data_IF_763942830531
#
_entry.id   IF_763942830531
#
_cell.length_a   1.000
_cell.length_b   1.000
_cell.length_c   1.000
_cell.angle_alpha   90.00
_cell.angle_beta   90.00
_cell.angle_gamma   90.00
#
_symmetry.space_group_name_H-M   'P 1'
#
loop_
_entity.id
_entity.type
_entity.pdbx_description
1 polymer ?
#
# COMPACT_ATOMS: atom_id res chain seq x y z
N UNK A 1 -113.09 34.07 -82.07
CA UNK A 1 -112.33 34.98 -81.85
C UNK A 1 -111.81 35.74 -82.70
N UNK A 2 -111.50 36.96 -82.03
CA UNK A 2 -110.53 38.12 -83.14
C UNK A 2 -109.22 37.19 -83.53
N UNK A 3 -109.12 36.93 -84.88
CA UNK A 3 -107.82 37.01 -85.09
C UNK A 3 -106.57 37.27 -84.34
N UNK A 4 -107.22 39.11 -84.16
CA UNK A 4 -106.02 39.84 -83.34
C UNK A 4 -105.56 39.63 -82.03
N UNK A 5 -106.58 38.94 -80.99
CA UNK A 5 -106.73 38.57 -79.41
C UNK A 5 -105.85 37.41 -79.47
N UNK A 6 -105.59 36.13 -80.43
CA UNK A 6 -105.30 35.06 -80.56
C UNK A 6 -103.37 35.38 -80.71
N UNK A 7 -103.32 36.49 -81.72
CA UNK A 7 -101.79 37.08 -82.03
C UNK A 7 -101.53 37.10 -80.96
N UNK A 8 -101.82 38.53 -79.87
CA UNK A 8 -101.02 39.19 -78.75
C UNK A 8 -101.54 38.13 -77.37
N UNK A 9 -101.92 37.37 -77.51
CA UNK A 9 -101.77 36.24 -76.55
C UNK A 9 -100.55 34.97 -77.27
N UNK A 10 -100.09 35.07 -78.18
CA UNK A 10 -99.26 34.13 -78.56
C UNK A 10 -97.65 35.27 -78.53
N UNK A 11 -98.18 35.93 -78.83
CA UNK A 11 -97.19 36.84 -78.31
C UNK A 11 -96.16 36.90 -77.03
N UNK A 12 -97.72 37.12 -76.55
CA UNK A 12 -97.40 37.69 -75.11
C UNK A 12 -96.47 36.06 -74.25
N UNK A 13 -97.26 34.65 -74.61
CA UNK A 13 -96.47 33.23 -74.33
C UNK A 13 -95.37 33.51 -74.84
N UNK A 14 -94.75 34.04 -76.29
CA UNK A 14 -93.49 33.83 -76.39
C UNK A 14 -92.07 34.71 -75.52
N UNK A 15 -92.99 36.32 -74.77
CA UNK A 15 -92.10 36.94 -74.22
C UNK A 15 -91.94 36.54 -72.85
N UNK A 16 -93.02 35.49 -72.02
CA UNK A 16 -93.36 34.97 -71.35
C UNK A 16 -92.03 33.70 -70.67
N UNK A 17 -92.15 33.07 -72.14
CA UNK A 17 -90.95 31.78 -72.29
C UNK A 17 -89.59 32.12 -72.83
N UNK A 18 -89.18 33.01 -73.18
CA UNK A 18 -87.85 34.14 -73.56
C UNK A 18 -87.37 34.80 -71.74
N UNK A 19 -88.30 35.15 -71.31
CA UNK A 19 -88.09 35.85 -70.27
C UNK A 19 -87.66 34.84 -69.48
N UNK A 20 -88.30 33.66 -69.42
CA UNK A 20 -88.16 32.62 -68.22
C UNK A 20 -86.52 31.53 -68.65
N UNK A 21 -86.33 31.60 -69.75
CA UNK A 21 -85.12 30.92 -70.60
C UNK A 21 -83.78 31.66 -70.03
N UNK A 22 -84.22 33.09 -70.01
CA UNK A 22 -82.92 34.22 -70.01
C UNK A 22 -82.63 34.10 -68.53
N UNK A 23 -83.53 33.70 -67.50
CA UNK A 23 -83.78 33.79 -65.98
C UNK A 23 -83.26 32.50 -66.10
N UNK A 24 -83.97 31.55 -66.06
CA UNK A 24 -83.10 30.21 -66.30
C UNK A 24 -81.55 30.16 -66.32
N UNK A 25 -81.17 30.81 -67.40
CA UNK A 25 -80.22 30.82 -67.68
C UNK A 25 -78.92 31.67 -66.77
N UNK A 26 -79.23 33.03 -66.74
CA UNK A 26 -78.69 33.20 -65.67
C UNK A 26 -78.31 32.84 -64.44
N UNK A 27 -79.67 32.23 -63.50
CA UNK A 27 -79.78 31.33 -62.35
C UNK A 27 -78.37 30.36 -62.77
N UNK A 28 -78.68 29.69 -63.72
CA UNK A 28 -77.17 28.25 -64.43
C UNK A 28 -75.90 28.56 -64.03
N UNK A 29 -75.66 30.26 -64.81
CA UNK A 29 -74.36 30.58 -65.00
C UNK A 29 -73.96 31.27 -63.48
N UNK A 30 -75.11 32.03 -62.50
CA UNK A 30 -74.55 32.03 -61.27
C UNK A 30 -74.15 31.00 -60.47
N UNK A 31 -74.77 29.81 -60.32
CA UNK A 31 -74.40 28.50 -60.07
C UNK A 31 -73.21 27.71 -60.41
N UNK A 32 -73.11 28.04 -61.54
CA UNK A 32 -71.29 27.60 -62.50
C UNK A 32 -70.20 28.22 -61.67
N UNK A 33 -70.88 30.07 -61.39
CA UNK A 33 -69.83 30.89 -61.17
C UNK A 33 -69.75 30.18 -59.61
N UNK A 34 -70.42 30.05 -58.65
CA UNK A 34 -70.21 29.72 -57.27
C UNK A 34 -69.71 28.29 -57.48
N UNK A 35 -70.07 27.31 -57.96
CA UNK A 35 -69.60 26.06 -57.51
C UNK A 35 -67.68 26.32 -57.97
N UNK A 36 -67.40 27.41 -59.39
CA UNK A 36 -66.20 27.71 -59.68
C UNK A 36 -65.48 28.23 -58.82
N UNK A 37 -66.18 28.93 -57.95
CA UNK A 37 -65.93 29.84 -56.52
C UNK A 37 -65.14 28.42 -55.81
N UNK A 38 -66.45 28.03 -55.25
CA UNK A 38 -66.20 27.07 -54.35
C UNK A 38 -64.41 25.73 -54.80
N UNK A 39 -64.87 25.44 -55.99
CA UNK A 39 -63.86 24.31 -56.54
C UNK A 39 -62.10 25.28 -56.44
N UNK A 40 -62.25 26.86 -57.03
CA UNK A 40 -61.19 27.01 -56.42
C UNK A 40 -60.47 27.19 -54.98
N UNK A 41 -61.44 27.36 -54.35
CA UNK A 41 -60.90 27.78 -52.35
C UNK A 41 -61.05 26.22 -52.34
N UNK A 42 -61.46 25.20 -52.80
CA UNK A 42 -61.19 23.61 -52.06
C UNK A 42 -59.62 23.29 -52.56
N UNK A 43 -59.25 23.73 -54.12
CA UNK A 43 -57.98 23.65 -54.44
C UNK A 43 -57.16 24.18 -53.40
N UNK A 44 -57.08 25.51 -52.89
CA UNK A 44 -56.22 26.41 -52.51
C UNK A 44 -56.39 25.55 -50.95
N UNK A 45 -56.83 24.96 -50.68
CA UNK A 45 -56.90 24.64 -49.39
C UNK A 45 -55.94 23.19 -49.14
N UNK A 46 -56.46 22.42 -50.62
CA UNK A 46 -55.70 20.86 -50.87
C UNK A 46 -53.83 21.55 -50.94
N UNK A 47 -53.83 22.31 -51.61
CA UNK A 47 -52.53 22.85 -51.81
C UNK A 47 -51.88 23.41 -50.97
N UNK A 48 -52.11 23.85 -49.63
CA UNK A 48 -51.75 24.23 -48.26
C UNK A 48 -52.15 22.86 -47.49
N UNK A 49 -52.86 22.45 -47.43
CA UNK A 49 -52.70 20.58 -46.98
C UNK A 49 -51.82 19.50 -47.34
N UNK A 50 -51.57 20.09 -48.81
CA UNK A 50 -50.26 19.23 -48.96
C UNK A 50 -48.74 19.43 -48.88
N UNK A 51 -48.75 21.05 -48.81
CA UNK A 51 -47.77 21.50 -48.09
C UNK A 51 -47.36 21.49 -46.27
N UNK A 52 -48.78 21.09 -46.07
CA UNK A 52 -48.52 21.14 -44.39
C UNK A 52 -48.18 19.72 -43.91
N UNK A 53 -48.67 18.77 -44.76
CA UNK A 53 -48.01 17.82 -44.97
C UNK A 53 -46.54 17.17 -45.25
N UNK A 54 -46.19 17.87 -46.45
CA UNK A 54 -44.57 17.54 -46.32
C UNK A 54 -43.27 18.02 -45.82
N UNK A 55 -44.69 19.32 -44.96
CA UNK A 55 -43.94 19.92 -43.93
C UNK A 55 -43.34 19.00 -42.66
N UNK A 56 -44.46 18.60 -42.05
CA UNK A 56 -44.89 17.65 -41.13
C UNK A 56 -44.02 16.43 -41.67
N UNK A 57 -43.99 15.56 -42.63
CA UNK A 57 -43.12 15.05 -43.25
C UNK A 57 -41.60 14.95 -42.43
N UNK A 58 -41.03 16.11 -43.25
CA UNK A 58 -39.86 16.39 -43.20
C UNK A 58 -39.53 16.84 -41.74
N UNK A 59 -39.98 17.38 -41.16
CA UNK A 59 -39.63 17.62 -39.24
C UNK A 59 -39.98 15.88 -38.81
N UNK A 60 -41.03 15.39 -39.01
CA UNK A 60 -40.79 13.49 -38.44
C UNK A 60 -39.25 12.76 -38.81
N UNK A 61 -39.14 13.36 -39.91
CA UNK A 61 -37.57 12.59 -40.35
C UNK A 61 -36.80 13.42 -39.59
N UNK A 62 -36.73 14.72 -39.56
CA UNK A 62 -35.77 15.17 -38.80
C UNK A 62 -35.62 14.49 -37.48
N UNK A 63 -36.98 14.62 -37.12
CA UNK A 63 -37.31 13.78 -35.29
C UNK A 63 -36.66 12.61 -35.30
N UNK A 64 -36.73 12.11 -36.47
CA UNK A 64 -35.97 10.51 -36.46
C UNK A 64 -34.68 10.74 -36.35
N UNK A 65 -34.14 11.41 -37.06
CA UNK A 65 -32.44 11.70 -37.01
C UNK A 65 -32.37 12.12 -36.07
N UNK A 66 -32.83 13.28 -35.62
CA UNK A 66 -32.31 13.49 -33.82
C UNK A 66 -32.20 12.70 -32.91
N UNK A 67 -33.17 12.11 -32.86
CA UNK A 67 -33.50 10.92 -31.96
C UNK A 67 -32.73 9.54 -32.31
N UNK A 68 -31.89 9.16 -33.22
CA UNK A 68 -31.10 8.34 -33.75
C UNK A 68 -29.53 9.15 -32.89
N UNK A 69 -29.44 10.02 -33.39
CA UNK A 69 -28.15 10.43 -32.85
C UNK A 69 -28.09 10.58 -31.39
N UNK A 70 -29.09 11.16 -30.82
CA UNK A 70 -28.93 11.48 -28.96
C UNK A 70 -29.20 9.57 -28.69
N UNK A 71 -29.38 9.14 -29.32
CA UNK A 71 -29.46 7.03 -29.13
C UNK A 71 -28.21 6.71 -28.75
N UNK A 72 -27.52 7.35 -29.98
CA UNK A 72 -26.12 6.70 -30.22
C UNK A 72 -25.03 7.60 -29.17
N UNK A 73 -25.36 8.74 -28.69
CA UNK A 73 -24.70 10.09 -28.14
C UNK A 73 -24.84 8.97 -26.60
N UNK A 74 -25.71 8.78 -26.40
CA UNK A 74 -26.50 7.91 -25.27
C UNK A 74 -25.32 6.92 -24.93
N UNK A 75 -25.43 5.89 -25.20
CA UNK A 75 -24.72 4.80 -26.08
C UNK A 75 -23.05 4.96 -25.66
N UNK A 76 -22.61 5.93 -26.33
CA UNK A 76 -21.03 6.11 -26.40
C UNK A 76 -20.82 6.90 -24.91
N UNK A 77 -21.63 7.69 -24.39
CA UNK A 77 -21.64 8.16 -22.78
C UNK A 77 -21.57 7.10 -22.16
N UNK A 78 -22.46 6.13 -22.36
CA UNK A 78 -22.71 5.14 -21.16
C UNK A 78 -21.81 4.28 -21.17
N UNK A 79 -21.04 4.17 -22.45
CA UNK A 79 -19.59 3.09 -22.09
C UNK A 79 -18.96 4.27 -21.79
N UNK A 80 -18.31 5.20 -22.22
CA UNK A 80 -17.29 5.85 -21.52
C UNK A 80 -17.57 6.10 -20.24
N UNK A 81 -18.82 5.72 -19.34
CA UNK A 81 -18.66 5.99 -17.96
C UNK A 81 -18.03 4.68 -17.50
N UNK A 82 -18.95 3.86 -18.56
CA UNK A 82 -18.57 2.16 -17.63
C UNK A 82 -16.87 2.18 -17.68
N UNK A 83 -16.01 2.48 -18.90
CA UNK A 83 -14.81 2.54 -19.13
C UNK A 83 -13.83 3.58 -17.70
N UNK A 84 -14.48 4.93 -17.91
CA UNK A 84 -14.11 5.24 -16.43
C UNK A 84 -14.33 4.35 -14.92
N UNK A 85 -15.71 4.54 -14.98
CA UNK A 85 -15.40 3.49 -13.69
C UNK A 85 -14.76 2.36 -13.43
N UNK A 86 -14.15 1.52 -14.41
CA UNK A 86 -13.26 0.17 -14.65
C UNK A 86 -12.04 0.76 -14.29
N UNK A 87 -11.41 2.04 -15.09
CA UNK A 87 -10.07 2.88 -14.93
C UNK A 87 -10.17 3.56 -13.27
N UNK A 88 -11.14 3.83 -12.45
CA UNK A 88 -11.12 3.96 -11.57
C UNK A 88 -10.93 3.21 -10.49
N UNK A 89 -11.76 2.00 -10.36
CA UNK A 89 -11.50 1.02 -9.87
C UNK A 89 -10.30 0.04 -9.58
N UNK A 90 -9.59 0.04 -10.76
CA UNK A 90 -8.31 -0.26 -11.16
C UNK A 90 -7.12 0.34 -10.19
N UNK A 91 -7.43 1.97 -10.67
CA UNK A 91 -6.43 3.20 -9.78
C UNK A 91 -7.06 2.95 -8.27
N UNK A 92 -7.80 2.83 -7.96
CA UNK A 92 -8.20 2.41 -6.29
C UNK A 92 -7.52 1.48 -5.72
N UNK A 93 -7.52 -0.01 -6.21
CA UNK A 93 -6.70 -1.35 -5.93
C UNK A 93 -5.37 -0.99 -6.67
N UNK A 94 -4.48 -0.58 -7.12
CA UNK A 94 -3.26 0.09 -7.22
C UNK A 94 -2.64 0.67 -6.29
N UNK A 95 -3.76 2.13 -5.52
CA UNK A 95 -3.47 2.82 -4.58
C UNK A 95 -3.47 2.01 -3.21
N UNK A 96 -4.18 0.89 -2.84
CA UNK A 96 -4.42 -0.13 -1.97
C UNK A 96 -3.10 -0.57 -1.67
N UNK A 97 -2.94 -0.90 -2.82
CA UNK A 97 -1.31 -2.12 -3.11
C UNK A 97 -0.18 -1.18 -2.56
N UNK A 98 -0.05 0.46 -3.18
CA UNK A 98 0.60 1.06 -2.43
C UNK A 98 0.59 1.13 -0.84
N UNK A 99 -0.56 1.77 -0.49
CA UNK A 99 -0.25 1.65 0.97
C UNK A 99 -0.06 0.93 1.68
N UNK A 100 -0.50 -0.29 1.45
CA UNK A 100 0.32 -1.83 1.91
C UNK A 100 1.08 -1.79 1.86
N UNK A 101 2.16 -1.90 0.74
CA UNK A 101 3.43 -1.64 0.52
C UNK A 101 4.28 -0.74 1.06
N UNK A 102 4.01 0.48 1.72
CA UNK A 102 4.16 1.46 2.59
C UNK A 102 4.08 1.05 4.00
N UNK A 103 2.98 0.50 4.38
CA UNK A 103 2.30 -0.09 5.82
C UNK A 103 3.63 -0.67 6.23
N UNK A 104 4.36 -1.69 5.45
CA UNK A 104 5.32 -2.83 5.31
C UNK A 104 6.75 -2.38 5.42
N UNK A 105 6.85 -1.40 4.14
CA UNK A 105 8.09 -0.57 4.55
C UNK A 105 8.20 0.05 5.84
N UNK A 106 6.92 1.11 6.16
CA UNK A 106 7.60 1.63 7.50
C UNK A 106 7.28 0.23 8.25
N UNK A 107 6.85 -0.48 8.65
CA UNK A 107 7.02 -1.85 9.98
C UNK A 107 8.21 -2.24 10.01
N UNK A 108 8.87 -2.53 8.76
CA UNK A 108 10.30 -2.83 8.96
C UNK A 108 11.44 -1.73 9.23
N UNK A 109 11.16 -0.21 8.71
CA UNK A 109 11.73 0.81 8.67
C UNK A 109 12.01 0.64 11.01
N UNK A 110 10.85 0.41 11.47
CA UNK A 110 11.04 0.76 12.80
C UNK A 110 11.72 -0.38 13.14
N UNK A 111 11.66 -1.50 13.01
CA UNK A 111 12.00 -3.00 13.40
C UNK A 111 13.62 -2.31 13.34
N UNK A 112 14.05 -1.83 12.21
CA UNK A 112 15.20 -1.91 12.12
C UNK A 112 16.09 -0.43 12.66
N UNK A 113 15.52 0.60 12.89
CA UNK A 113 15.66 1.19 13.82
C UNK A 113 16.03 1.28 15.32
N UNK A 114 14.43 -0.02 15.51
CA UNK A 114 14.73 -0.85 17.28
C UNK A 114 16.12 -1.50 16.96
N UNK A 115 16.37 -2.14 16.37
CA UNK A 115 17.57 -3.35 15.96
C UNK A 115 18.84 -2.16 16.15
N UNK A 116 19.20 -1.45 15.35
CA UNK A 116 20.19 -0.34 14.94
C UNK A 116 20.34 0.22 16.68
N UNK A 117 19.25 1.15 17.57
CA UNK A 117 19.26 1.17 18.62
C UNK A 117 19.88 -0.16 19.72
N UNK A 118 19.03 -1.25 19.46
CA UNK A 118 19.84 -2.49 20.78
C UNK A 118 21.31 -2.57 20.45
N UNK A 119 21.54 -2.45 19.14
CA UNK A 119 23.16 -2.58 18.88
C UNK A 119 24.26 -1.43 19.00
N UNK A 120 23.85 -0.06 19.12
CA UNK A 120 24.53 0.50 19.51
C UNK A 120 24.71 0.66 21.19
N UNK A 121 23.47 0.54 22.10
CA UNK A 121 23.66 -0.35 23.15
C UNK A 121 24.80 -1.03 23.81
N UNK A 122 24.34 -2.69 22.85
CA UNK A 122 25.43 -3.57 23.40
C UNK A 122 27.14 -3.47 23.03
N UNK A 123 27.20 -2.49 22.12
CA UNK A 123 28.28 -1.73 21.60
C UNK A 123 29.19 -1.37 22.59
N UNK A 124 28.03 -0.12 23.48
CA UNK A 124 28.66 0.62 24.57
C UNK A 124 28.66 -0.39 25.38
N UNK A 125 27.94 -1.29 26.07
CA UNK A 125 28.45 -2.12 27.10
C UNK A 125 29.52 -3.08 26.81
N UNK A 126 29.60 -3.26 25.30
CA UNK A 126 31.06 -4.26 25.28
C UNK A 126 32.52 -3.22 25.09
N UNK A 127 32.55 -2.04 24.88
CA UNK A 127 33.39 -0.87 25.38
C UNK A 127 33.52 -0.91 26.86
N UNK A 128 32.56 -0.58 27.51
CA UNK A 128 32.94 -0.84 28.99
C UNK A 128 33.64 -1.67 29.84
N UNK A 129 33.46 -3.15 29.11
CA UNK A 129 33.93 -4.16 29.22
C UNK A 129 35.17 -4.54 29.22
N UNK A 130 35.14 -4.02 27.77
CA UNK A 130 36.82 -4.13 27.25
C UNK A 130 37.54 -3.00 28.20
N UNK A 131 37.18 -1.93 28.61
CA UNK A 131 37.58 -0.49 29.05
C UNK A 131 38.68 -1.26 30.91
N UNK A 132 37.41 -1.95 31.01
CA UNK A 132 37.34 -2.95 32.62
C UNK A 132 38.26 -3.66 32.77
N UNK A 133 38.49 -4.55 31.25
CA UNK A 133 39.43 -5.65 31.78
C UNK A 133 40.78 -5.17 30.96
N UNK A 134 40.38 -4.12 30.21
CA UNK A 134 42.45 -3.23 30.11
C UNK A 134 42.58 -2.55 31.50
N UNK A 135 42.03 -2.65 32.14
CA UNK A 135 42.63 -1.66 33.60
C UNK A 135 42.86 -2.85 34.58
N UNK A 136 41.83 -3.81 34.95
CA UNK A 136 42.42 -4.99 35.20
C UNK A 136 44.07 -5.87 34.88
N UNK A 137 43.91 -5.67 33.43
CA UNK A 137 45.22 -6.49 33.10
C UNK A 137 46.14 -5.56 33.78
N UNK A 138 46.27 -4.02 33.17
CA UNK A 138 47.33 -2.72 33.98
C UNK A 138 47.46 -3.32 35.25
N UNK A 139 46.60 -3.15 36.20
CA UNK A 139 46.78 -3.91 37.85
C UNK A 139 47.40 -4.83 37.76
N UNK A 140 47.08 -5.99 37.16
CA UNK A 140 48.15 -7.02 37.51
C UNK A 140 49.06 -7.06 36.61
N UNK A 141 49.29 -6.27 35.68
CA UNK A 141 50.94 -6.48 35.36
C UNK A 141 51.48 -5.63 36.60
N UNK A 142 51.12 -4.46 36.82
CA UNK A 142 51.64 -3.84 38.23
C UNK A 142 51.60 -4.84 39.48
N UNK A 143 50.86 -5.82 39.86
CA UNK A 143 51.05 -6.41 40.76
C UNK A 143 51.91 -7.39 40.67
N UNK A 144 52.21 -8.13 39.02
CA UNK A 144 53.27 -8.89 38.94
C UNK A 144 54.43 -8.64 38.84
N UNK A 145 55.05 -7.36 38.30
CA UNK A 145 56.25 -6.38 38.97
C UNK A 145 56.32 -6.14 39.71
N UNK A 146 55.63 -5.74 40.77
CA UNK A 146 56.36 -5.67 42.31
C UNK A 146 56.45 -7.32 43.12
N UNK A 147 56.11 -8.13 42.88
CA UNK A 147 56.48 -9.52 43.17
C UNK A 147 57.78 -9.52 42.61
N UNK A 148 58.20 -9.69 41.52
CA UNK A 148 59.57 -9.67 40.87
C UNK A 148 60.41 -8.73 41.27
N UNK A 149 60.22 -7.51 42.18
CA UNK A 149 61.11 -7.03 42.68
C UNK A 149 60.88 -7.50 44.06
N UNK A 150 60.08 -7.89 44.92
CA UNK A 150 59.74 -8.62 45.97
C UNK A 150 60.85 -9.86 46.01
N UNK A 151 61.01 -10.82 44.80
CA UNK A 151 61.65 -11.91 44.77
C UNK A 151 63.11 -11.50 44.82
N UNK A 152 63.68 -9.94 43.94
CA UNK A 152 64.70 -9.61 44.11
C UNK A 152 65.35 -9.04 45.12
N UNK A 153 64.21 -7.72 45.96
CA UNK A 153 64.53 -8.12 47.39
C UNK A 153 65.01 -8.85 48.52
N UNK A 154 64.22 -9.94 48.87
CA UNK A 154 64.07 -11.08 49.53
C UNK A 154 65.48 -11.97 49.32
N UNK A 155 65.87 -12.08 47.74
CA UNK A 155 67.53 -11.99 47.70
C UNK A 155 68.15 -11.43 48.05
N UNK A 156 68.30 -10.82 48.00
CA UNK A 156 69.41 -9.57 48.48
C UNK A 156 69.14 -9.27 49.87
N UNK A 157 67.78 -9.48 50.48
CA UNK A 157 68.16 -9.40 52.15
C UNK A 157 68.71 -10.76 52.77
N UNK A 158 68.52 -11.96 51.94
CA UNK A 158 69.10 -13.22 52.29
C UNK A 158 70.56 -13.26 52.30
N UNK A 159 70.63 -12.44 51.17
CA UNK A 159 72.34 -12.51 50.74
C UNK A 159 73.24 -11.27 52.04
N UNK A 160 72.16 -10.51 52.72
CA UNK A 160 73.44 -9.59 54.22
C UNK A 160 72.99 -10.23 54.98
N UNK A 161 71.83 -11.53 55.17
CA UNK A 161 71.51 -12.14 55.88
C UNK A 161 72.49 -12.83 56.22
N UNK A 162 73.18 -13.95 54.92
CA UNK A 162 74.20 -14.19 55.35
C UNK A 162 75.54 -14.88 55.54
N UNK A 163 76.16 -13.21 55.66
CA UNK A 163 77.29 -13.07 57.17
C UNK A 163 76.48 -12.54 58.60
N UNK A 164 75.74 -12.29 58.53
CA UNK A 164 74.97 -12.08 59.67
C UNK A 164 74.69 -13.80 60.91
N UNK A 165 74.22 -14.26 60.19
CA UNK A 165 74.07 -16.31 60.45
C UNK A 165 75.25 -16.79 60.75
N UNK A 166 76.59 -16.14 59.98
CA UNK A 166 77.95 -17.54 59.85
C UNK A 166 78.52 -16.40 61.00
N UNK A 167 78.35 -15.41 61.59
CA UNK A 167 78.00 -14.57 63.01
C UNK A 167 77.72 -15.03 64.17
N UNK A 168 76.69 -15.47 63.67
CA UNK A 168 75.45 -16.02 65.08
C UNK A 168 76.16 -17.47 65.13
N UNK A 169 76.44 -18.03 64.54
CA UNK A 169 76.85 -19.82 64.58
C UNK A 169 78.72 -19.82 65.04
N UNK A 170 78.00 -19.18 66.56
CA UNK A 170 79.33 -19.76 67.21
C UNK A 170 78.33 -20.36 68.15
N UNK A 171 79.22 -22.00 68.02
CA UNK A 171 78.61 -22.66 69.07
C UNK A 171 78.79 -22.69 70.26
N UNK A 172 77.53 -22.21 71.04
CA UNK A 172 77.33 -22.26 72.40
C UNK A 172 77.40 -23.57 72.99
N UNK A 173 77.74 -24.75 73.37
CA UNK A 173 78.09 -25.70 73.77
C UNK A 173 77.00 -25.78 74.98
N UNK A 174 76.38 -25.89 75.01
CA UNK A 174 75.61 -26.64 76.42
C UNK A 174 73.93 -28.00 75.87
N UNK A 175 75.50 -29.33 75.68
CA UNK A 175 74.36 -30.98 75.81
C UNK A 175 73.33 -30.46 76.76
N UNK A 176 72.27 -30.51 75.67
CA UNK A 176 70.65 -31.24 76.17
C UNK A 176 70.44 -31.70 74.78
N UNK A 177 69.95 -33.21 74.72
CA UNK A 177 69.27 -33.49 73.88
C UNK A 177 67.70 -33.64 73.84
N UNK A 178 67.63 -32.37 73.28
CA UNK A 178 65.32 -32.61 73.48
C UNK A 178 65.89 -33.36 71.44
N UNK A 179 65.46 -34.67 71.80
CA UNK A 179 65.11 -35.46 70.35
C UNK A 179 63.84 -34.65 69.56
N UNK A 180 63.97 -33.58 68.88
CA UNK A 180 63.07 -32.97 68.13
C UNK A 180 62.38 -34.03 67.03
N UNK A 181 61.18 -34.13 67.35
CA UNK A 181 59.72 -34.71 66.37
C UNK A 181 60.50 -34.76 64.83
N UNK A 182 61.26 -35.77 64.01
CA UNK A 182 61.15 -36.01 63.16
C UNK A 182 60.07 -36.27 62.11
N UNK A 183 58.94 -35.07 61.71
CA UNK A 183 57.82 -35.26 61.34
C UNK A 183 57.88 -36.79 60.56
N UNK A 184 57.26 -37.47 61.33
CA UNK A 184 56.25 -38.41 61.40
C UNK A 184 54.78 -38.27 61.14
N UNK A 185 53.97 -38.82 59.67
CA UNK A 185 52.51 -38.79 59.45
C UNK A 185 52.16 -39.59 60.61
N UNK A 186 51.39 -39.28 61.75
CA UNK A 186 50.62 -39.99 62.22
C UNK A 186 49.02 -40.18 61.78
N UNK A 187 48.67 -41.28 61.27
CA UNK A 187 47.37 -41.58 61.12
C UNK A 187 46.81 -42.45 62.09
N UNK A 188 45.49 -42.02 62.79
CA UNK A 188 45.02 -43.20 63.83
C UNK A 188 46.09 -44.06 65.12
N UNK A 189 47.13 -42.97 65.25
CA UNK A 189 47.56 -43.63 66.93
C UNK A 189 48.70 -45.08 66.32
N UNK A 190 48.78 -45.13 65.16
CA UNK A 190 50.01 -45.95 65.28
C UNK A 190 51.29 -45.71 64.18
N UNK A 191 52.16 -45.41 64.25
CA UNK A 191 53.56 -45.37 63.34
C UNK A 191 53.65 -46.56 62.63
N UNK A 192 53.63 -45.32 61.28
CA UNK A 192 53.89 -46.13 60.03
C UNK A 192 54.75 -45.47 59.76
N UNK A 193 56.15 -46.54 59.89
CA UNK A 193 57.38 -46.86 58.91
C UNK A 193 57.86 -48.16 59.09
N UNK A 194 57.79 -48.56 57.85
CA UNK A 194 59.20 -49.35 57.34
C UNK A 194 58.24 -49.69 55.61
N UNK A 195 58.81 -48.46 54.75
CA UNK A 195 58.90 -48.93 53.25
C UNK A 195 59.01 -47.72 52.62
N UNK A 196 59.65 -47.85 51.56
CA UNK A 196 59.44 -46.63 50.53
C UNK A 196 58.22 -46.55 49.70
N UNK A 197 57.37 -45.57 49.63
CA UNK A 197 56.44 -45.30 49.39
C UNK A 197 56.60 -44.75 47.44
N UNK A 198 56.26 -45.95 46.64
CA UNK A 198 56.57 -45.05 45.14
C UNK A 198 55.06 -44.55 44.98
N UNK A 199 54.89 -43.20 44.73
CA UNK A 199 54.20 -42.77 43.98
C UNK A 199 53.57 -42.60 42.47
N UNK A 200 53.43 -43.51 41.66
CA UNK A 200 52.93 -43.46 40.35
C UNK A 200 51.62 -42.64 40.25
N UNK A 201 51.96 -41.62 39.19
CA UNK A 201 51.09 -40.50 38.71
C UNK A 201 50.52 -41.28 37.53
N UNK A 202 48.73 -41.53 37.61
CA UNK A 202 48.61 -42.15 36.33
C UNK A 202 47.68 -40.90 35.37
N UNK A 203 47.96 -40.26 34.00
CA UNK A 203 47.19 -39.21 33.78
C UNK A 203 45.77 -39.83 33.96
N UNK A 204 44.87 -38.57 33.94
CA UNK A 204 43.36 -38.61 33.99
C UNK A 204 42.81 -38.71 32.52
N UNK A 205 41.89 -39.86 32.05
CA UNK A 205 41.45 -40.10 31.10
C UNK A 205 40.51 -39.08 30.54
N UNK A 206 40.71 -38.90 28.95
CA UNK A 206 40.11 -37.48 28.65
C UNK A 206 38.24 -37.66 28.89
N UNK A 207 38.01 -36.37 28.63
CA UNK A 207 36.45 -36.34 28.73
C UNK A 207 35.78 -36.04 27.23
N UNK A 208 34.58 -36.69 26.66
CA UNK A 208 34.03 -36.83 25.89
C UNK A 208 33.44 -35.61 25.64
N UNK A 209 33.92 -34.81 24.15
CA UNK A 209 33.36 -33.88 23.67
C UNK A 209 32.06 -34.08 23.28
N UNK A 210 31.28 -33.19 23.45
CA UNK A 210 29.67 -33.17 22.94
C UNK A 210 30.10 -32.04 22.16
#
# INVERSE_FOLDING_TARGET
MNKSSFKNVLIGLLIVITAFSAFKYGTSLKEKYDTFIVMNQLKEQLDILEQEKQNLLADLEKGKQLEAQLTEENTALKDNIKATRIRLTKLFMEQREKEKAYEELSYRFSLLQAENANLIEEKGQLDLRVSQAESENQALKVKLSSIQELKKAIRELKRRMRPERLIAARPRKNDEVIDGNRGYLIKDGKSTYRGRIRVEVRPAPPIPAE
#
